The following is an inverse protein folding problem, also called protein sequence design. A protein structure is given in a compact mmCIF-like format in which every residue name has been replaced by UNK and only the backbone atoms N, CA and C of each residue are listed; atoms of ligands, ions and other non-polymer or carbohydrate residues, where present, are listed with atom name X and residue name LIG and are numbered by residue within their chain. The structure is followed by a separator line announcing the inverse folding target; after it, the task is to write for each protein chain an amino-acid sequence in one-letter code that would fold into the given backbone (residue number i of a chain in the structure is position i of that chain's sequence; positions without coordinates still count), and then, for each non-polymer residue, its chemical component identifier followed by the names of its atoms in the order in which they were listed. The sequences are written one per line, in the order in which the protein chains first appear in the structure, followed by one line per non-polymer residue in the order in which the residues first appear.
data_IF_279277493740
#
_entry.id   IF_279277493740
#
_cell.length_a   1.000
_cell.length_b   1.000
_cell.length_c   1.000
_cell.angle_alpha   90.00
_cell.angle_beta   90.00
_cell.angle_gamma   90.00
#
_symmetry.space_group_name_H-M   'P 1'
#
loop_
_entity.id
_entity.type
_entity.pdbx_description
1 polymer ?
#
# COMPACT_ATOMS: atom_id res chain seq x y z
N UNK A 1 -55.43 11.40 11.25
CA UNK A 1 -54.25 12.35 11.99
C UNK A 1 -53.52 12.15 10.16
N UNK A 2 -52.85 13.10 9.55
CA UNK A 2 -52.13 12.53 8.51
C UNK A 2 -51.09 13.00 8.13
N UNK A 3 -49.85 12.43 7.51
CA UNK A 3 -48.74 12.98 7.61
C UNK A 3 -47.76 12.43 8.73
N UNK A 4 -46.65 11.16 8.10
CA UNK A 4 -45.28 11.63 8.15
C UNK A 4 -44.77 11.45 6.80
N UNK A 5 -44.22 12.38 6.32
CA UNK A 5 -43.01 12.69 5.03
C UNK A 5 -41.69 11.97 4.80
N UNK A 6 -41.47 11.46 3.40
CA UNK A 6 -40.60 10.93 3.39
C UNK A 6 -39.26 11.28 4.34
N UNK A 7 -38.23 10.11 4.02
CA UNK A 7 -36.85 11.05 4.43
C UNK A 7 -35.59 9.94 3.20
N UNK A 8 -35.51 10.22 2.22
CA UNK A 8 -35.06 9.60 0.94
C UNK A 8 -33.42 9.07 2.06
N UNK A 9 -33.53 7.72 1.61
CA UNK A 9 -32.11 6.96 1.40
C UNK A 9 -31.27 7.36 0.25
N UNK A 10 -30.28 8.85 0.40
CA UNK A 10 -29.22 9.09 -0.68
C UNK A 10 -28.60 7.76 -0.49
N UNK A 11 -28.07 6.66 -0.93
CA UNK A 11 -26.90 5.96 -1.42
C UNK A 11 -26.19 6.53 -2.45
N UNK A 12 -25.80 7.59 -2.06
CA UNK A 12 -24.79 8.16 -3.20
C UNK A 12 -23.36 9.06 -2.30
N UNK A 13 -22.18 8.33 -2.40
CA UNK A 13 -21.07 8.74 -2.41
C UNK A 13 -19.75 7.72 -1.33
N UNK A 14 -19.87 6.74 -2.27
CA UNK A 14 -18.37 6.06 -2.06
C UNK A 14 -17.49 5.43 -3.26
N UNK A 15 -17.13 6.54 -4.06
CA UNK A 15 -16.46 6.06 -5.47
C UNK A 15 -15.44 7.98 -5.48
N UNK A 16 -15.60 8.75 -4.67
CA UNK A 16 -14.99 9.70 -4.82
C UNK A 16 -13.23 10.06 -4.31
N UNK A 17 -13.42 9.40 -2.85
CA UNK A 17 -12.92 9.04 -1.84
C UNK A 17 -11.01 8.59 -2.12
N UNK A 18 -11.47 7.67 -3.47
CA UNK A 18 -10.26 6.77 -3.40
C UNK A 18 -9.17 7.32 -4.40
N UNK A 19 -9.33 9.12 -5.07
CA UNK A 19 -8.93 9.42 -5.93
C UNK A 19 -7.62 10.96 -5.18
N UNK A 20 -8.53 11.46 -4.46
CA UNK A 20 -7.61 12.09 -3.50
C UNK A 20 -6.74 11.47 -2.65
N UNK A 21 -6.77 10.70 -2.24
CA UNK A 21 -5.77 9.99 -1.21
C UNK A 21 -4.36 9.56 -1.78
N UNK A 22 -4.31 9.10 -3.01
CA UNK A 22 -3.30 8.75 -4.28
C UNK A 22 -2.17 9.93 -4.25
N UNK A 23 -2.43 11.23 -4.26
CA UNK A 23 -1.76 12.57 -4.62
C UNK A 23 -0.49 12.49 -3.60
N UNK A 24 -0.52 11.83 -2.13
CA UNK A 24 0.42 12.34 -1.63
C UNK A 24 0.76 10.94 -1.17
N UNK A 25 0.90 9.79 -1.87
CA UNK A 25 1.94 8.62 -1.43
C UNK A 25 3.56 9.34 -1.49
N UNK A 26 4.00 9.07 -0.37
CA UNK A 26 5.34 9.57 0.04
C UNK A 26 6.19 8.65 -0.98
N UNK A 27 7.42 9.64 -1.13
CA UNK A 27 8.17 9.09 -2.53
C UNK A 27 9.10 7.70 -2.14
N UNK A 28 9.71 7.53 -0.75
CA UNK A 28 9.88 5.87 -0.31
C UNK A 28 8.93 5.37 -0.87
N UNK A 29 7.55 5.16 -0.52
CA UNK A 29 6.89 4.61 -0.74
C UNK A 29 6.77 4.02 -2.30
N UNK A 30 6.37 5.13 -3.19
CA UNK A 30 6.48 4.95 -4.83
C UNK A 30 7.71 4.06 -5.07
N UNK A 31 8.93 4.51 -4.53
CA UNK A 31 10.10 3.96 -4.89
C UNK A 31 9.89 2.00 -4.67
N UNK A 32 9.45 2.06 -4.16
CA UNK A 32 9.03 0.59 -2.95
C UNK A 32 8.55 0.13 -4.12
N UNK A 33 7.31 0.81 -4.73
CA UNK A 33 6.09 -0.06 -5.48
C UNK A 33 6.95 -0.07 -6.45
N UNK A 34 7.14 0.64 -7.43
CA UNK A 34 7.83 0.60 -8.47
C UNK A 34 9.17 -0.81 -8.84
N UNK A 35 10.20 -0.57 -7.73
CA UNK A 35 10.96 -2.11 -7.71
C UNK A 35 10.61 -3.44 -7.04
N UNK A 36 9.48 -3.21 -6.78
CA UNK A 36 8.99 -4.37 -5.88
C UNK A 36 8.44 -4.99 -7.21
N UNK A 37 8.81 -6.72 -7.37
CA UNK A 37 8.13 -7.44 -8.54
C UNK A 37 7.77 -8.92 -7.79
N UNK A 38 6.69 -9.64 -7.95
CA UNK A 38 6.83 -11.23 -7.02
C UNK A 38 6.84 -10.93 -5.70
N UNK A 39 7.03 -11.64 -5.18
CA UNK A 39 7.56 -12.10 -3.57
C UNK A 39 9.53 -11.71 -3.16
N UNK A 40 9.45 -10.47 -2.98
CA UNK A 40 10.62 -10.45 -2.61
C UNK A 40 11.09 -10.05 -0.95
N UNK A 41 12.27 -10.39 -0.40
CA UNK A 41 12.90 -10.04 0.91
C UNK A 41 13.33 -8.95 0.94
N UNK A 42 13.10 -8.37 2.59
CA UNK A 42 13.68 -7.03 2.95
C UNK A 42 14.81 -6.99 2.26
N UNK A 43 15.86 -7.42 2.05
CA UNK A 43 17.24 -7.11 1.81
C UNK A 43 17.31 -7.04 0.36
N UNK A 44 16.65 -8.01 -0.82
CA UNK A 44 16.53 -7.74 -1.56
C UNK A 44 16.00 -6.38 -2.59
N UNK A 45 14.82 -5.99 -1.54
CA UNK A 45 14.81 -4.92 -1.68
C UNK A 45 15.07 -3.90 -1.71
N UNK A 46 16.00 -3.42 -0.71
CA UNK A 46 16.93 -2.69 -0.08
C UNK A 46 17.86 -2.80 -1.08
N UNK A 47 18.64 -3.29 -1.54
CA UNK A 47 19.70 -3.84 -2.12
C UNK A 47 19.31 -3.00 -3.89
N UNK A 48 18.32 -3.23 -4.20
CA UNK A 48 17.75 -3.07 -5.49
C UNK A 48 17.46 -1.01 -5.10
N UNK A 49 17.02 -0.95 -4.08
CA UNK A 49 16.85 0.85 -3.86
C UNK A 49 18.39 1.40 -3.34
N UNK A 50 19.38 0.82 -3.44
CA UNK A 50 21.16 0.98 -3.10
C UNK A 50 21.08 1.89 -1.82
N UNK A 51 19.86 1.32 -0.62
CA UNK A 51 20.17 1.75 0.25
C UNK A 51 20.68 1.40 1.56
N UNK A 52 21.68 2.15 2.36
CA UNK A 52 22.47 1.66 2.91
C UNK A 52 21.91 1.49 4.58
N UNK A 53 20.96 2.71 5.26
CA UNK A 53 20.57 2.72 6.47
C UNK A 53 19.42 1.76 6.46
N UNK A 54 19.49 0.95 7.14
CA UNK A 54 18.58 -0.53 7.51
C UNK A 54 17.37 0.19 8.33
N UNK A 55 17.63 0.81 9.21
CA UNK A 55 16.61 1.23 10.09
C UNK A 55 15.30 2.17 9.12
N UNK A 56 15.98 3.11 8.68
CA UNK A 56 15.67 4.11 7.67
C UNK A 56 14.62 3.09 6.63
N UNK A 57 14.98 2.28 6.35
CA UNK A 57 14.24 1.45 5.28
C UNK A 57 13.36 0.58 5.70
N UNK A 58 13.40 0.30 7.03
CA UNK A 58 12.46 -0.99 7.23
C UNK A 58 11.11 0.30 7.75
N UNK A 59 11.43 1.79 7.94
CA UNK A 59 10.21 2.35 9.03
C UNK A 59 9.67 3.09 7.92
N UNK A 60 10.29 4.02 6.75
CA UNK A 60 9.91 4.74 5.91
C UNK A 60 9.30 4.23 4.43
N UNK A 61 9.86 2.73 3.98
CA UNK A 61 9.48 2.36 2.71
C UNK A 61 8.72 1.27 3.45
N UNK A 62 9.51 0.10 3.97
CA UNK A 62 8.45 -1.75 4.46
C UNK A 62 6.91 -1.19 5.19
N UNK A 63 7.68 -0.31 6.37
CA UNK A 63 6.41 -0.62 7.28
C UNK A 63 5.17 0.45 7.21
N UNK A 64 5.76 1.83 6.73
CA UNK A 64 5.08 2.93 6.03
C UNK A 64 4.05 2.30 5.06
N UNK A 65 4.44 1.59 3.76
CA UNK A 65 3.94 0.49 2.72
C UNK A 65 2.91 -0.36 3.64
N UNK A 66 3.15 -1.14 4.48
CA UNK A 66 2.10 -2.11 5.06
C UNK A 66 0.61 -1.28 5.43
N UNK A 67 1.39 -0.24 6.54
CA UNK A 67 0.17 0.33 7.24
C UNK A 67 -0.62 1.07 6.18
N UNK A 68 -0.19 1.54 4.92
CA UNK A 68 -1.06 1.83 3.99
C UNK A 68 -1.58 1.05 3.16
N UNK A 69 -1.56 -0.34 3.28
CA UNK A 69 -1.69 -1.69 2.43
C UNK A 69 -1.48 -1.62 0.82
N UNK A 70 -0.11 -0.90 0.66
CA UNK A 70 0.30 -1.00 -0.70
C UNK A 70 1.19 -2.50 -0.76
N UNK A 71 1.71 -2.65 0.20
CA UNK A 71 2.08 -4.07 -0.25
C UNK A 71 1.49 -5.12 1.33
N UNK A 72 2.00 -5.91 1.12
CA UNK A 72 1.41 -6.98 2.44
C UNK A 72 3.03 -8.53 2.34
N UNK A 73 2.80 -8.96 3.81
CA UNK A 73 3.56 -9.94 4.36
C UNK A 73 2.91 -11.38 3.59
N UNK A 74 4.03 -11.92 3.21
CA UNK A 74 3.65 -13.75 2.96
C UNK A 74 3.46 -14.75 3.43
N UNK A 75 4.09 -14.23 5.13
CA UNK A 75 3.46 -15.25 6.32
C UNK A 75 3.37 -14.31 7.42
N UNK A 76 2.27 -13.93 7.77
CA UNK A 76 1.75 -12.90 8.00
C UNK A 76 1.38 -13.53 9.69
N UNK A 77 1.04 -14.70 9.33
CA UNK A 77 1.36 -15.50 11.23
C UNK A 77 2.72 -16.20 11.83
N UNK A 78 3.97 -15.86 10.91
CA UNK A 78 5.03 -16.22 11.11
C UNK A 78 5.60 -14.88 10.70
N UNK A 79 5.64 -13.50 11.59
CA UNK A 79 6.39 -12.28 10.72
C UNK A 79 7.97 -12.00 11.15
N UNK A 80 8.71 -13.09 11.73
CA UNK A 80 9.95 -13.20 12.16
C UNK A 80 10.85 -13.98 11.35
N UNK A 81 9.98 -14.73 10.39
CA UNK A 81 10.25 -15.85 9.76
C UNK A 81 11.55 -15.85 8.58
N UNK A 82 12.68 -16.76 8.58
CA UNK A 82 13.50 -16.45 7.93
C UNK A 82 13.05 -16.25 6.79
N UNK A 83 12.45 -16.89 5.91
CA UNK A 83 11.72 -17.05 4.60
C UNK A 83 10.45 -16.04 4.46
N UNK A 84 10.50 -15.04 5.31
CA UNK A 84 9.14 -14.01 4.80
C UNK A 84 9.71 -12.78 3.66
N UNK A 85 8.76 -12.37 2.98
CA UNK A 85 8.71 -12.39 1.91
C UNK A 85 7.57 -10.95 2.02
N UNK A 86 7.76 -9.55 0.87
CA UNK A 86 6.80 -9.00 0.56
C UNK A 86 6.09 -8.80 -0.75
N UNK A 87 4.83 -8.51 -1.17
CA UNK A 87 4.60 -8.72 -2.17
C UNK A 87 3.56 -7.52 -2.22
N UNK A 88 2.86 -6.92 -3.73
CA UNK A 88 2.31 -5.83 -3.76
C UNK A 88 1.11 -6.70 -3.82
N UNK A 89 -0.03 -5.76 -2.86
CA UNK A 89 -1.52 -5.77 -2.94
C UNK A 89 -2.05 -5.21 -4.26
N UNK A 90 -3.26 -5.74 -4.31
CA UNK A 90 -4.11 -5.41 -5.60
C UNK A 90 -4.09 -3.95 -5.52
N UNK A 91 -4.41 -3.10 -4.55
CA UNK A 91 -4.15 -1.85 -4.47
C UNK A 91 -2.50 -1.06 -4.95
N UNK A 92 -1.68 -1.81 -4.54
CA UNK A 92 -0.23 -1.67 -4.87
C UNK A 92 -0.03 -1.86 -6.46
N UNK A 93 -0.69 -3.02 -6.69
CA UNK A 93 -0.53 -2.80 -8.60
C UNK A 93 -1.06 -1.98 -9.14
N UNK A 94 -2.27 -1.82 -8.62
CA UNK A 94 -3.07 -0.39 -9.28
C UNK A 94 -2.38 0.89 -9.39
N UNK A 95 -1.45 1.31 -7.73
CA UNK A 95 -0.71 2.72 -7.65
C UNK A 95 0.17 2.49 -9.01
N UNK A 96 1.39 1.29 -9.13
CA UNK A 96 2.46 0.25 -9.86
C UNK A 96 1.98 1.14 -11.17
N UNK A 97 0.50 0.14 -11.64
CA UNK A 97 0.54 0.70 -13.67
C UNK A 97 0.22 2.51 -13.76
N UNK A 98 -0.34 3.44 -12.58
CA UNK A 98 -0.39 4.66 -12.81
C UNK A 98 0.87 5.02 -12.56
N UNK A 99 2.00 4.66 -11.68
CA UNK A 99 3.38 5.55 -12.01
C UNK A 99 3.99 5.18 -13.25
N UNK A 100 4.03 4.49 -14.02
CA UNK A 100 4.29 3.59 -15.39
C UNK A 100 3.89 4.89 -16.24
N UNK A 101 3.07 5.03 -16.24
CA UNK A 101 2.61 6.11 -17.11
C UNK A 101 2.97 7.55 -17.18
#
# INVERSE_FOLDING_TARGET
MIKLTVDGFTMQDTMQDTMHDTMQVKNEIKELILILSGDMTRTELQERLNLRNRDHFRRMYINAALDEGWIEQTMPDKPTSKYQKYRLTEKGKKAKEQLRK
#
